data_IF_742305704163
#
_entry.id   IF_742305704163
#
_cell.length_a   1.000
_cell.length_b   1.000
_cell.length_c   1.000
_cell.angle_alpha   90.00
_cell.angle_beta   90.00
_cell.angle_gamma   90.00
#
_symmetry.space_group_name_H-M   'P 1'
#
loop_
_entity.id
_entity.type
_entity.pdbx_description
1 polymer ?
#
# COMPACT_ATOMS: atom_id res chain seq x y z
N UNK A 1 -47.46 19.75 1.69
CA UNK A 1 -46.39 20.42 0.75
C UNK A 1 -45.01 20.61 1.57
N UNK A 2 -44.61 19.82 2.39
CA UNK A 2 -43.44 19.79 3.18
C UNK A 2 -42.08 18.53 3.22
N UNK A 3 -42.28 17.43 1.99
CA UNK A 3 -41.69 16.35 2.18
C UNK A 3 -40.43 16.81 0.80
N UNK A 4 -40.52 17.65 -0.05
CA UNK A 4 -39.70 17.43 -1.35
C UNK A 4 -38.59 18.52 -1.01
N UNK A 5 -38.65 19.41 -0.23
CA UNK A 5 -37.06 19.88 0.33
C UNK A 5 -36.15 19.27 0.61
N UNK A 6 -36.47 18.07 1.80
CA UNK A 6 -35.12 17.26 2.27
C UNK A 6 -34.36 16.57 1.57
N UNK A 7 -35.46 16.10 0.18
CA UNK A 7 -34.66 15.23 -0.47
C UNK A 7 -33.08 15.99 -1.38
N UNK A 8 -33.57 17.19 -1.63
CA UNK A 8 -32.82 18.23 -2.68
C UNK A 8 -31.45 18.34 -1.88
N UNK A 9 -31.51 18.94 -0.72
CA UNK A 9 -30.34 19.12 -0.20
C UNK A 9 -29.45 18.18 0.58
N UNK A 10 -30.14 16.94 0.61
CA UNK A 10 -29.31 15.72 0.70
C UNK A 10 -28.34 15.27 -0.75
N UNK A 11 -28.74 15.39 -1.36
CA UNK A 11 -28.28 15.32 -3.13
C UNK A 11 -27.41 16.15 -3.01
N UNK A 12 -27.35 17.67 -2.59
CA UNK A 12 -26.51 18.81 -3.16
C UNK A 12 -25.17 18.60 -1.91
N UNK A 13 -25.45 18.09 -1.14
CA UNK A 13 -24.07 17.49 0.11
C UNK A 13 -23.56 16.53 -0.53
N UNK A 14 -24.13 15.85 -0.95
CA UNK A 14 -22.93 14.38 -1.14
C UNK A 14 -23.06 14.78 -2.81
N UNK A 15 -22.76 15.66 -3.39
CA UNK A 15 -22.22 16.40 -4.39
C UNK A 15 -20.74 16.89 -4.27
N UNK A 16 -20.89 17.59 -3.18
CA UNK A 16 -19.48 18.83 -2.90
C UNK A 16 -18.86 17.50 -1.80
N UNK A 17 -18.53 16.50 -1.55
CA UNK A 17 -17.82 15.72 -1.13
C UNK A 17 -17.28 14.54 -1.85
N UNK A 18 -17.64 14.58 -3.24
CA UNK A 18 -16.47 14.27 -4.17
C UNK A 18 -15.50 14.73 -4.92
N UNK A 19 -15.24 15.69 -4.45
CA UNK A 19 -14.12 16.32 -4.49
C UNK A 19 -12.52 15.86 -3.86
N UNK A 20 -12.42 14.97 -3.37
CA UNK A 20 -11.39 14.32 -2.52
C UNK A 20 -10.12 14.56 -3.47
N UNK A 21 -9.13 16.17 -3.21
CA UNK A 21 -8.61 16.55 -4.04
C UNK A 21 -7.10 15.88 -4.25
N UNK A 22 -7.29 14.83 -5.42
CA UNK A 22 -5.20 14.43 -5.37
C UNK A 22 -4.62 15.69 -5.31
N UNK A 23 -3.75 15.26 -4.74
CA UNK A 23 -2.66 16.32 -4.61
C UNK A 23 -1.76 16.54 -5.68
N UNK A 24 -1.92 17.40 -7.12
CA UNK A 24 -1.30 16.99 -7.55
C UNK A 24 0.44 17.58 -7.89
N UNK A 25 1.21 16.17 -7.27
CA UNK A 25 2.77 16.00 -6.92
C UNK A 25 3.49 17.43 -7.89
N UNK A 26 3.32 16.81 -9.08
CA UNK A 26 3.57 17.90 -10.99
C UNK A 26 3.84 19.19 -10.64
N UNK A 27 2.60 19.38 -10.14
CA UNK A 27 2.62 21.54 -9.90
C UNK A 27 3.56 21.54 -8.49
N UNK A 28 4.24 21.05 -7.79
CA UNK A 28 5.22 21.89 -7.00
C UNK A 28 6.73 20.96 -7.47
N UNK A 29 6.96 20.17 -8.25
CA UNK A 29 7.83 19.55 -8.75
C UNK A 29 8.88 20.46 -9.19
N UNK A 30 10.32 20.56 -9.27
CA UNK A 30 11.20 21.16 -10.11
C UNK A 30 11.28 20.68 -11.63
N UNK A 31 11.02 21.52 -12.30
CA UNK A 31 10.73 20.48 -13.99
C UNK A 31 11.71 20.01 -14.34
N UNK A 32 12.70 19.11 -13.62
CA UNK A 32 14.12 18.54 -14.35
C UNK A 32 14.70 17.52 -13.17
N UNK A 33 14.16 16.70 -12.89
CA UNK A 33 14.78 15.81 -11.90
C UNK A 33 14.66 14.51 -13.30
N UNK A 34 16.05 14.53 -12.96
CA UNK A 34 16.29 12.90 -13.70
C UNK A 34 16.60 12.06 -12.81
N UNK A 35 15.91 10.66 -13.28
CA UNK A 35 16.04 9.82 -12.35
C UNK A 35 17.74 9.32 -11.73
N UNK A 36 17.76 9.21 -10.88
CA UNK A 36 19.10 8.73 -9.79
C UNK A 36 19.49 7.77 -10.75
N UNK A 37 21.02 7.41 -10.69
CA UNK A 37 21.53 6.28 -11.74
C UNK A 37 21.19 4.94 -10.71
N UNK A 38 21.00 3.75 -11.48
CA UNK A 38 20.75 2.54 -10.88
C UNK A 38 22.35 2.19 -9.87
N UNK A 39 22.42 2.58 -8.94
CA UNK A 39 23.56 2.21 -8.45
C UNK A 39 23.84 3.45 -7.03
N UNK A 40 23.07 4.18 -7.06
CA UNK A 40 22.87 5.24 -6.21
C UNK A 40 22.12 5.04 -5.36
N UNK A 41 20.87 3.68 -4.82
CA UNK A 41 20.04 3.37 -4.42
C UNK A 41 20.69 3.33 -2.53
N UNK A 42 20.40 4.72 -1.93
CA UNK A 42 21.11 4.47 -0.52
C UNK A 42 20.13 3.43 0.43
N UNK A 43 20.36 1.83 0.44
CA UNK A 43 20.08 1.53 1.12
C UNK A 43 20.43 0.89 2.57
N UNK A 44 19.40 1.50 3.91
CA UNK A 44 20.05 0.90 5.21
C UNK A 44 20.49 -0.05 5.70
N UNK A 45 21.49 -0.91 5.23
CA UNK A 45 22.17 -1.87 5.76
C UNK A 45 22.74 -2.35 6.48
N UNK A 46 21.68 -2.78 7.39
CA UNK A 46 21.52 -3.54 8.40
C UNK A 46 20.33 -4.44 8.49
N UNK A 47 20.60 -5.94 8.04
CA UNK A 47 20.11 -6.76 8.11
C UNK A 47 19.22 -7.27 9.79
N UNK A 48 17.86 -6.96 9.37
CA UNK A 48 17.14 -6.67 11.35
C UNK A 48 17.53 -7.79 11.60
N UNK A 49 17.95 -8.44 12.69
CA UNK A 49 18.00 -9.77 13.20
C UNK A 49 16.78 -10.43 13.03
N UNK A 50 15.48 -9.96 12.93
CA UNK A 50 14.48 -11.09 12.84
C UNK A 50 13.65 -11.20 11.37
N UNK A 51 14.66 -10.94 10.34
CA UNK A 51 13.95 -10.72 8.69
C UNK A 51 14.44 -12.79 8.47
N UNK A 52 14.65 -13.48 9.55
CA UNK A 52 14.69 -14.81 9.35
C UNK A 52 13.21 -15.77 8.77
N UNK A 53 13.61 -16.23 7.74
CA UNK A 53 12.38 -16.95 6.60
C UNK A 53 12.15 -16.29 5.41
N UNK A 54 12.63 -14.73 5.44
CA UNK A 54 12.15 -14.09 4.07
C UNK A 54 13.66 -14.60 3.33
N UNK A 55 12.70 -14.67 1.78
CA UNK A 55 14.00 -14.99 1.01
C UNK A 55 13.94 -13.36 0.05
N UNK A 56 15.65 -13.42 0.09
CA UNK A 56 15.51 -12.37 -1.12
C UNK A 56 15.51 -12.45 -2.33
N UNK A 57 14.94 -11.41 -2.55
CA UNK A 57 14.38 -11.61 -4.38
C UNK A 57 15.06 -10.82 -5.21
N UNK A 58 15.52 -11.08 -6.49
CA UNK A 58 16.56 -9.40 -7.17
C UNK A 58 14.97 -8.89 -7.61
N UNK A 59 15.57 -8.34 -7.98
CA UNK A 59 14.63 -6.95 -8.56
C UNK A 59 13.83 -6.84 -9.62
N UNK A 60 13.58 -8.22 -10.33
CA UNK A 60 13.11 -8.62 -11.74
C UNK A 60 11.86 -9.64 -10.95
N UNK A 61 12.38 -10.39 -9.98
CA UNK A 61 11.41 -11.03 -9.13
C UNK A 61 10.24 -10.36 -8.91
N UNK A 62 8.80 -10.61 -8.69
CA UNK A 62 7.87 -9.87 -8.28
C UNK A 62 7.68 -8.46 -8.93
N UNK A 63 7.65 -8.24 -10.13
CA UNK A 63 8.06 -6.89 -10.54
C UNK A 63 7.32 -5.78 -10.47
N UNK A 64 5.82 -6.42 -10.06
CA UNK A 64 4.40 -5.71 -9.55
C UNK A 64 4.52 -5.02 -7.82
N UNK A 65 5.65 -5.45 -7.27
CA UNK A 65 5.91 -5.14 -6.20
C UNK A 65 7.40 -4.26 -6.20
N UNK A 66 6.96 -2.80 -5.80
CA UNK A 66 8.21 -1.83 -6.12
C UNK A 66 8.18 -0.93 -4.64
N UNK A 67 9.76 0.06 -4.77
CA UNK A 67 10.07 0.54 -3.61
C UNK A 67 9.58 1.78 -4.15
N UNK A 68 9.21 2.57 -3.08
CA UNK A 68 9.03 4.06 -2.93
C UNK A 68 10.25 5.07 -2.22
N UNK A 69 10.54 5.83 -3.28
CA UNK A 69 11.19 6.88 -2.89
C UNK A 69 11.15 7.93 -3.04
N UNK A 70 12.06 9.10 -2.23
CA UNK A 70 11.62 10.73 -2.32
C UNK A 70 12.54 11.09 -3.71
N UNK A 71 12.60 12.21 -4.20
CA UNK A 71 12.92 12.91 -5.12
C UNK A 71 14.99 12.22 -5.41
N UNK A 72 15.52 12.43 -4.32
CA UNK A 72 16.89 12.18 -4.41
C UNK A 72 17.16 10.39 -4.54
N UNK A 73 16.27 9.50 -4.28
CA UNK A 73 15.94 8.01 -5.13
C UNK A 73 16.09 7.35 -3.65
N UNK A 74 16.27 8.24 -2.39
CA UNK A 74 15.88 7.64 -1.13
C UNK A 74 14.82 6.89 -0.91
N UNK A 75 15.15 5.26 -0.84
CA UNK A 75 13.31 4.80 -0.22
C UNK A 75 13.24 4.29 1.25
N UNK A 76 12.10 4.43 1.31
CA UNK A 76 11.37 4.28 2.71
C UNK A 76 10.31 3.53 2.85
N UNK A 77 9.69 3.19 1.80
CA UNK A 77 8.39 2.13 1.64
C UNK A 77 8.26 1.34 0.46
N UNK A 78 7.28 0.66 0.19
CA UNK A 78 6.38 -0.40 -0.79
C UNK A 78 5.58 0.38 -1.44
N UNK A 79 5.41 -0.38 -2.53
CA UNK A 79 3.85 -0.02 -3.28
C UNK A 79 3.90 -1.54 -4.24
N UNK A 80 2.55 -1.69 -4.63
CA UNK A 80 1.97 -2.56 -5.44
C UNK A 80 1.52 -1.83 -6.77
N UNK A 81 1.99 -2.30 -8.10
CA UNK A 81 0.83 -2.14 -9.07
C UNK A 81 -0.26 -3.09 -9.38
N UNK A 82 -1.32 -2.33 -9.58
CA UNK A 82 -2.37 -3.27 -9.23
C UNK A 82 -3.29 -2.79 -10.88
N UNK A 83 -2.76 -1.66 -11.62
CA UNK A 83 -2.47 -1.49 -13.32
C UNK A 83 -1.64 -1.33 -13.63
N UNK A 84 -1.23 -0.78 -15.31
CA UNK A 84 -0.05 -0.19 -15.77
C UNK A 84 -0.02 1.52 -15.03
N UNK A 85 -0.86 1.97 -14.60
CA UNK A 85 -0.22 3.40 -14.11
C UNK A 85 -0.98 3.71 -12.32
N UNK A 86 -1.38 2.68 -11.53
CA UNK A 86 -2.01 2.75 -10.87
C UNK A 86 -0.52 1.65 -9.38
N UNK A 87 -0.92 2.47 -8.41
CA UNK A 87 0.03 1.64 -7.39
C UNK A 87 -0.34 1.72 -6.14
N UNK A 88 -0.85 1.17 -5.43
CA UNK A 88 -1.64 0.92 -4.03
C UNK A 88 -0.15 1.10 -3.52
N UNK A 89 -0.26 1.74 -1.98
CA UNK A 89 0.40 1.58 -0.84
C UNK A 89 -0.14 2.05 0.43
N UNK A 90 0.31 2.14 1.85
CA UNK A 90 0.14 1.87 2.65
C UNK A 90 -0.60 3.81 2.77
N UNK A 91 -0.88 4.48 3.10
CA UNK A 91 -1.58 5.44 3.51
C UNK A 91 -0.46 6.38 4.63
N UNK A 92 -0.01 5.29 5.27
CA UNK A 92 1.03 6.16 6.26
C UNK A 92 2.12 6.70 5.51
N UNK A 93 2.97 5.92 4.32
CA UNK A 93 3.49 6.61 3.34
C UNK A 93 3.56 7.32 2.39
N UNK A 94 2.12 7.82 2.10
CA UNK A 94 1.84 9.26 1.67
C UNK A 94 1.92 10.50 2.34
N UNK A 95 1.64 10.23 3.78
CA UNK A 95 1.26 11.17 5.05
C UNK A 95 2.40 11.39 5.27
N UNK A 96 2.74 12.84 4.94
CA UNK A 96 4.07 13.90 5.70
C UNK A 96 5.50 13.41 4.64
N UNK A 97 5.49 12.52 4.06
CA UNK A 97 6.79 12.33 2.44
C UNK A 97 5.85 12.08 1.43
N UNK A 98 6.22 12.97 0.72
CA UNK A 98 5.68 12.91 -0.79
C UNK A 98 6.55 11.81 -1.44
N UNK A 99 5.84 10.54 -2.23
CA UNK A 99 6.41 9.86 -2.79
C UNK A 99 6.61 10.39 -3.95
N UNK A 100 7.87 10.26 -4.49
CA UNK A 100 8.00 10.82 -5.81
C UNK A 100 8.63 9.65 -7.23
N UNK A 101 9.24 8.53 -6.84
CA UNK A 101 9.57 7.17 -7.38
C UNK A 101 8.72 6.34 -7.07
N UNK A 102 8.44 4.99 -8.13
CA UNK A 102 8.10 4.19 -7.56
C UNK A 102 9.24 3.50 -8.78
N UNK A 103 10.06 2.35 -7.71
CA UNK A 103 10.80 1.37 -8.06
C UNK A 103 10.54 0.13 -8.41
N UNK A 104 10.52 -0.53 -9.81
CA UNK A 104 10.53 -1.69 -9.89
C UNK A 104 10.94 -2.31 -11.16
N UNK A 105 11.58 -3.31 -10.90
CA UNK A 105 12.93 -4.07 -11.92
C UNK A 105 14.19 -3.24 -11.93
N UNK A 106 14.26 -2.40 -10.72
CA UNK A 106 15.88 -1.52 -10.99
C UNK A 106 15.40 0.01 -12.07
N UNK A 107 14.34 0.00 -12.77
CA UNK A 107 13.48 1.61 -13.63
C UNK A 107 12.75 1.74 -12.42
N UNK A 108 13.06 3.67 -12.66
CA UNK A 108 12.33 4.79 -12.10
C UNK A 108 10.69 5.06 -12.53
N UNK A 109 10.06 5.41 -12.04
CA UNK A 109 8.99 5.39 -12.67
C UNK A 109 7.97 6.92 -12.03
N UNK A 110 8.05 7.73 -12.68
CA UNK A 110 7.69 9.12 -11.95
C UNK A 110 6.44 9.04 -11.25
N UNK A 111 6.12 9.46 -10.05
CA UNK A 111 4.46 9.60 -9.45
C UNK A 111 4.34 11.04 -9.50
N UNK A 112 3.19 11.10 -10.70
CA UNK A 112 2.53 12.13 -10.71
C UNK A 112 1.29 12.62 -9.80
N UNK A 113 0.83 11.86 -9.08
CA UNK A 113 -0.04 12.55 -8.16
C UNK A 113 -0.33 11.05 -7.22
N UNK A 114 -0.92 11.75 -6.04
CA UNK A 114 -1.23 10.78 -4.43
C UNK A 114 -2.49 11.16 -4.27
N UNK A 115 -3.32 9.91 -4.20
CA UNK A 115 -4.84 9.76 -3.95
C UNK A 115 -4.94 9.49 -1.82
N UNK A 116 -4.58 9.89 -1.26
CA UNK A 116 -4.94 9.44 -0.04
C UNK A 116 -6.49 8.86 0.25
N UNK A 117 -6.85 8.33 1.06
CA UNK A 117 -7.92 7.66 1.61
C UNK A 117 -8.47 8.68 2.24
N UNK A 118 -10.01 9.13 1.73
CA UNK A 118 -10.59 10.58 2.88
C UNK A 118 -10.95 10.01 4.32
N UNK A 119 -10.81 9.04 4.72
CA UNK A 119 -11.02 8.27 6.06
C UNK A 119 -9.66 7.92 6.34
N UNK A 120 -8.25 8.09 5.79
CA UNK A 120 -7.10 8.03 6.07
C UNK A 120 -6.98 8.39 8.00
N UNK A 121 -7.18 9.42 8.26
CA UNK A 121 -7.21 9.70 9.28
C UNK A 121 -8.42 10.33 10.00
N UNK A 122 -8.99 9.73 11.20
CA UNK A 122 -10.44 10.66 11.87
C UNK A 122 -10.13 11.19 13.27
N UNK A 123 -10.07 11.97 13.67
CA UNK A 123 -9.88 12.36 14.77
C UNK A 123 -7.93 12.19 15.49
N UNK A 124 -7.12 12.39 14.39
CA UNK A 124 -5.72 11.78 14.92
C UNK A 124 -5.80 10.49 14.63
N UNK A 125 -6.32 9.38 14.83
CA UNK A 125 -6.53 7.81 14.45
C UNK A 125 -6.70 7.65 13.23
N UNK A 126 -5.74 6.58 12.93
CA UNK A 126 -5.96 5.94 11.33
C UNK A 126 -6.23 4.74 11.29
N UNK A 127 -7.36 4.91 10.37
CA UNK A 127 -8.21 4.10 9.91
C UNK A 127 -8.77 3.42 8.79
N UNK A 128 -8.09 3.75 7.45
CA UNK A 128 -7.78 3.59 6.27
C UNK A 128 -6.52 3.88 5.81
N UNK A 129 -5.63 3.20 6.62
CA UNK A 129 -4.47 3.04 5.86
C UNK A 129 -3.69 3.13 4.09
N UNK A 130 -4.34 3.77 3.79
CA UNK A 130 -4.33 3.19 2.58
C UNK A 130 -4.31 4.54 1.15
N UNK A 131 -3.40 4.43 0.26
CA UNK A 131 -3.18 5.74 -0.66
C UNK A 131 -3.10 4.79 -2.10
N UNK A 132 -3.37 5.57 -2.99
CA UNK A 132 -3.59 5.24 -4.78
C UNK A 132 -2.29 5.99 -5.30
N UNK A 133 -1.54 6.38 -5.47
CA UNK A 133 -0.12 6.63 -6.83
C UNK A 133 -0.58 6.08 -8.15
N UNK A 134 -0.89 7.70 -9.17
CA UNK A 134 -0.46 7.51 -10.42
C UNK A 134 0.77 7.84 -10.88
N UNK A 135 0.91 7.13 -11.81
CA UNK A 135 2.40 7.18 -12.37
C UNK A 135 2.30 7.72 -13.78
N UNK A 136 3.43 8.62 -14.18
CA UNK A 136 2.96 9.63 -15.15
C UNK A 136 3.33 8.93 -16.78
N UNK A 137 4.16 7.64 -16.20
CA UNK A 137 3.98 6.80 -17.35
C UNK A 137 3.98 5.16 -17.16
N UNK A 138 2.68 4.57 -18.26
CA UNK A 138 3.15 3.12 -17.44
C UNK A 138 4.52 2.53 -17.27
N UNK A 139 4.32 1.34 -16.08
CA UNK A 139 4.99 0.40 -15.95
C UNK A 139 4.78 -0.90 -16.40
N UNK A 140 5.77 -1.61 -17.49
CA UNK A 140 5.63 -2.73 -18.23
C UNK A 140 5.20 -3.91 -17.33
N UNK A 141 5.39 -3.98 -15.82
CA UNK A 141 5.60 -5.09 -15.44
C UNK A 141 3.93 -5.43 -15.10
N UNK A 142 3.57 -6.42 -15.14
CA UNK A 142 2.37 -7.27 -15.00
C UNK A 142 1.51 -7.02 -13.65
N UNK A 143 0.36 -6.66 -13.88
CA UNK A 143 -0.17 -5.75 -12.36
C UNK A 143 -0.33 -7.17 -11.72
N UNK A 144 -0.25 -6.88 -10.05
CA UNK A 144 -0.93 -7.88 -8.79
C UNK A 144 -2.66 -7.91 -9.26
N UNK A 145 -3.46 -9.29 -9.27
CA UNK A 145 -4.54 -9.20 -9.72
C UNK A 145 -4.98 -9.08 -8.05
N UNK A 146 -6.23 -8.33 -8.18
CA UNK A 146 -6.60 -7.78 -6.89
C UNK A 146 -8.03 -9.25 -6.47
N UNK A 147 -8.05 -8.96 -5.10
CA UNK A 147 -9.32 -10.01 -4.90
C UNK A 147 -10.67 -9.70 -5.69
N UNK A 148 -11.81 -10.92 -5.64
CA UNK A 148 -12.63 -9.97 -5.88
C UNK A 148 -13.35 -9.75 -5.07
N UNK A 149 -15.04 -9.51 -5.19
CA UNK A 149 -16.24 -8.79 -4.52
C UNK A 149 -16.32 -10.54 -3.90
N UNK A 150 -16.57 -10.00 -2.27
CA UNK A 150 -16.62 -11.21 -1.32
C UNK A 150 -16.07 -12.54 -1.34
N UNK A 151 -14.72 -11.99 -1.16
CA UNK A 151 -13.61 -12.35 -0.84
C UNK A 151 -14.05 -13.31 0.23
N UNK A 152 -13.33 -13.91 1.48
CA UNK A 152 -13.70 -14.50 2.75
C UNK A 152 -12.22 -15.11 3.23
N UNK A 153 -11.68 -14.24 3.97
CA UNK A 153 -10.69 -14.47 4.81
C UNK A 153 -11.18 -15.63 5.95
N UNK A 154 -10.56 -16.83 6.20
CA UNK A 154 -10.61 -17.86 6.95
C UNK A 154 -9.58 -17.92 8.25
N UNK A 155 -9.87 -18.16 9.34
CA UNK A 155 -8.34 -18.54 10.35
C UNK A 155 -7.62 -19.48 9.51
N UNK A 156 -6.46 -19.17 9.49
CA UNK A 156 -5.38 -20.17 8.95
C UNK A 156 -5.23 -20.09 8.02
N UNK A 157 -5.84 -19.36 7.03
CA UNK A 157 -5.28 -18.74 5.51
C UNK A 157 -3.94 -18.63 5.60
N UNK A 158 -3.19 -18.90 4.45
CA UNK A 158 -2.10 -19.46 4.05
C UNK A 158 -1.98 -17.74 3.31
N UNK A 159 -0.97 -17.17 4.12
CA UNK A 159 -0.41 -15.19 3.08
C UNK A 159 0.85 -15.44 3.11
N UNK A 160 1.52 -15.12 2.00
CA UNK A 160 3.09 -14.33 1.81
C UNK A 160 3.19 -12.91 1.85
N UNK A 161 4.35 -12.17 1.90
CA UNK A 161 4.10 -10.96 2.00
C UNK A 161 5.45 -10.53 1.21
N UNK A 162 5.45 -9.46 0.26
CA UNK A 162 6.38 -8.85 -0.90
C UNK A 162 6.75 -8.23 -0.58
N UNK A 163 7.86 -7.37 -0.42
CA UNK A 163 8.01 -5.83 0.59
C UNK A 163 9.86 -5.83 0.10
N UNK A 164 10.20 -4.17 0.62
CA UNK A 164 11.37 -3.82 0.48
C UNK A 164 11.91 -3.52 2.38
N UNK A 165 11.71 -4.38 2.83
CA UNK A 165 12.14 -4.11 3.96
C UNK A 165 13.58 -4.08 4.68
N UNK A 166 13.91 -3.32 5.40
CA UNK A 166 15.02 -2.69 5.39
C UNK A 166 16.39 -2.54 4.14
N UNK A 167 15.50 -1.93 2.61
CA UNK A 167 16.21 -1.61 1.72
C UNK A 167 16.48 -2.50 0.91
N UNK A 168 15.78 -4.26 0.99
CA UNK A 168 15.94 -4.88 0.22
C UNK A 168 14.60 -5.75 -0.25
N UNK A 169 14.42 -6.16 -1.56
CA UNK A 169 12.92 -6.64 -1.57
C UNK A 169 13.52 -8.36 -1.38
N UNK A 170 12.19 -8.91 -0.39
CA UNK A 170 12.12 -10.18 0.00
C UNK A 170 10.82 -10.75 -0.14
N UNK A 171 10.44 -11.66 -0.29
CA UNK A 171 9.06 -12.70 0.47
C UNK A 171 9.19 -13.66 1.23
N UNK A 172 7.90 -13.51 2.04
CA UNK A 172 8.20 -14.25 3.54
C UNK A 172 7.72 -15.60 2.69
N UNK A 173 8.30 -16.85 3.72
CA UNK A 173 7.51 -17.67 4.11
C UNK A 173 6.22 -17.75 4.19
N UNK A 174 5.28 -19.08 4.03
CA UNK A 174 3.43 -18.67 4.24
C UNK A 174 3.59 -18.10 5.96
N UNK A 175 2.60 -17.13 6.08
CA UNK A 175 2.20 -16.81 7.64
C UNK A 175 0.68 -17.30 7.50
N UNK A 176 -0.13 -17.07 8.33
CA UNK A 176 -0.95 -17.52 8.38
C UNK A 176 -2.08 -16.46 8.86
N UNK A 177 -3.34 -15.82 8.24
CA UNK A 177 -4.50 -15.00 8.79
C UNK A 177 -4.80 -15.33 10.10
N UNK A 178 -4.88 -14.90 11.53
CA UNK A 178 -5.41 -14.89 12.86
C UNK A 178 -6.62 -14.02 13.28
N UNK A 179 -6.39 -12.56 12.55
CA UNK A 179 -8.26 -12.18 12.87
C UNK A 179 -8.08 -10.77 12.35
N UNK A 180 -9.05 -10.09 12.41
CA UNK A 180 -9.54 -8.89 11.77
C UNK A 180 -9.38 -8.07 12.90
N UNK A 181 -8.45 -6.73 12.60
CA UNK A 181 -8.03 -6.12 13.93
C UNK A 181 -9.56 -5.24 13.99
N UNK A 182 -9.82 -5.30 15.64
CA UNK A 182 -10.37 -4.76 16.15
C UNK A 182 -10.62 -2.93 16.26
N UNK A 183 -10.99 -2.63 15.28
CA UNK A 183 -11.42 -1.01 15.39
C UNK A 183 -13.22 -1.64 15.21
N UNK A 184 -13.93 -0.18 16.25
CA UNK A 184 -15.32 -0.86 17.05
C UNK A 184 -16.35 -0.87 15.79
N UNK A 185 -16.31 -0.21 14.84
CA UNK A 185 -17.48 -0.50 13.17
C UNK A 185 -17.04 -0.64 12.49
N UNK A 186 -15.67 -1.23 11.99
CA UNK A 186 -15.47 -2.11 10.77
C UNK A 186 -14.17 -2.12 10.75
N UNK A 187 -14.03 -3.68 10.93
CA UNK A 187 -12.20 -3.61 10.60
C UNK A 187 -11.74 -3.47 9.08
N UNK A 188 -11.00 -2.59 9.32
CA UNK A 188 -10.00 -2.05 7.76
C UNK A 188 -9.23 -3.04 7.21
N UNK A 189 -8.31 -3.25 8.60
CA UNK A 189 -7.51 -4.39 8.51
C UNK A 189 -7.75 -5.81 8.92
N UNK A 190 -6.53 -6.43 9.12
CA UNK A 190 -6.66 -7.75 9.68
C UNK A 190 -5.42 -8.24 10.29
N UNK A 191 -4.57 -9.08 11.20
CA UNK A 191 -3.76 -9.65 11.62
C UNK A 191 -3.05 -11.16 11.20
N UNK A 192 -1.95 -10.97 10.92
CA UNK A 192 -1.61 -12.44 10.23
C UNK A 192 -0.63 -13.09 11.35
N UNK A 193 -0.09 -13.74 11.33
CA UNK A 193 1.47 -14.30 12.28
C UNK A 193 2.02 -15.11 10.65
N UNK A 194 3.34 -14.20 11.48
CA UNK A 194 4.22 -15.23 10.37
C UNK A 194 5.00 -16.47 10.99
N UNK A 195 4.65 -17.42 10.20
CA UNK A 195 5.43 -18.37 11.01
C UNK A 195 6.90 -18.53 11.12
N UNK A 196 7.74 -17.86 10.31
CA UNK A 196 9.11 -17.46 10.50
C UNK A 196 9.53 -15.85 10.28
N UNK A 197 9.76 -15.17 11.07
CA UNK A 197 10.39 -13.87 10.97
C UNK A 197 9.18 -12.83 11.07
N UNK A 198 9.28 -11.37 10.34
CA UNK A 198 8.49 -10.61 10.60
C UNK A 198 8.46 -9.42 9.34
N UNK A 199 7.78 -8.67 9.04
CA UNK A 199 7.77 -7.58 8.24
C UNK A 199 8.54 -6.76 9.48
N UNK A 200 9.16 -5.38 8.28
CA UNK A 200 10.14 -4.62 9.12
C UNK A 200 9.89 -3.37 8.23
N UNK A 201 10.44 -1.91 8.97
CA UNK A 201 10.79 -0.73 8.13
C UNK A 201 10.71 -0.74 6.54
N UNK A 202 9.89 -0.04 5.85
CA UNK A 202 10.41 -0.61 4.36
C UNK A 202 8.81 -1.26 3.77
N UNK A 203 8.66 -2.26 4.38
CA UNK A 203 7.81 -3.29 4.31
C UNK A 203 6.33 -2.96 3.73
N UNK A 204 5.85 -1.91 4.78
CA UNK A 204 5.02 -0.66 4.86
C UNK A 204 4.58 -0.48 3.12
N UNK A 205 3.11 -1.07 2.88
CA UNK A 205 2.76 -0.63 1.25
C UNK A 205 2.94 -1.87 0.12
N UNK A 206 3.74 -2.77 0.67
CA UNK A 206 4.17 -3.93 0.11
C UNK A 206 2.48 -4.60 0.27
N UNK A 207 2.72 -5.90 -0.88
CA UNK A 207 1.85 -6.70 -0.85
C UNK A 207 1.57 -8.07 0.09
N UNK A 208 0.30 -8.25 0.04
CA UNK A 208 0.06 -9.25 1.21
C UNK A 208 -0.75 -10.43 -0.17
N UNK A 209 -0.43 -11.61 -0.38
CA UNK A 209 -1.15 -12.42 -1.10
C UNK A 209 -1.49 -13.68 -0.59
N UNK A 210 -2.73 -14.07 -0.94
CA UNK A 210 -3.05 -15.50 -0.52
C UNK A 210 -2.34 -16.58 -1.22
N UNK A 211 -2.72 -17.90 -0.76
CA UNK A 211 -2.10 -19.46 -1.69
C UNK A 211 -2.31 -19.06 -2.79
N UNK A 212 -3.24 -18.86 -3.75
CA UNK A 212 -3.17 -18.68 -5.26
C UNK A 212 -2.84 -17.04 -5.92
N UNK A 213 -1.67 -16.23 -5.25
CA UNK A 213 -0.78 -15.57 -5.91
C UNK A 213 -1.60 -13.88 -6.04
N UNK A 214 -3.22 -14.01 -4.92
CA UNK A 214 -4.38 -12.92 -5.35
C UNK A 214 -3.83 -12.20 -4.44
N UNK A 215 -3.57 -10.56 -4.46
CA UNK A 215 -3.51 -9.48 -3.89
C UNK A 215 -4.74 -9.18 -2.71
N UNK A 216 -4.58 -9.61 -1.56
CA UNK A 216 -5.78 -9.47 -0.40
C UNK A 216 -5.41 -8.14 0.91
N UNK A 217 -4.12 -8.01 0.68
CA UNK A 217 -3.63 -6.96 1.83
C UNK A 217 -2.19 -6.06 1.17
N UNK A 218 -2.25 -4.86 1.95
CA UNK A 218 -1.70 -3.89 1.63
C UNK A 218 -0.54 -4.06 3.40
N UNK A 219 0.59 -4.31 3.26
CA UNK A 219 1.08 -4.32 4.64
C UNK A 219 1.41 -2.73 4.82
N UNK A 220 0.90 -2.92 6.46
CA UNK A 220 0.38 -1.30 7.03
C UNK A 220 1.40 -1.31 8.30
N UNK A 221 1.05 -2.11 9.41
CA UNK A 221 2.20 -2.18 10.38
C UNK A 221 2.31 -3.47 11.18
N UNK A 222 3.40 -2.99 11.99
CA UNK A 222 3.89 -3.89 12.85
C UNK A 222 3.94 -3.93 14.42
N UNK A 223 2.90 -4.61 14.96
CA UNK A 223 2.86 -5.09 16.74
C UNK A 223 3.24 -5.72 17.35
N UNK A 224 4.08 -4.85 18.61
CA UNK A 224 5.12 -6.01 19.43
C UNK A 224 4.06 -6.18 20.64
N UNK A 225 3.33 -7.53 20.64
CA UNK A 225 2.37 -7.61 21.89
C UNK A 225 3.00 -8.41 22.79
N UNK A 226 3.00 -7.89 24.31
CA UNK A 226 3.70 -8.39 25.76
C UNK A 226 5.18 -9.47 25.39
N UNK A 227 6.03 -9.03 24.37
CA UNK A 227 7.30 -9.27 24.76
C UNK A 227 7.32 -10.57 23.83
N UNK A 228 6.85 -11.24 22.76
CA UNK A 228 7.02 -12.58 22.48
C UNK A 228 6.39 -12.38 20.82
N UNK A 229 5.52 -12.32 20.72
CA UNK A 229 4.82 -12.46 19.20
C UNK A 229 4.48 -10.93 18.67
N UNK A 230 5.02 -11.26 17.32
CA UNK A 230 5.02 -10.06 16.24
C UNK A 230 3.68 -10.53 15.19
N UNK A 231 2.61 -9.53 15.61
CA UNK A 231 1.54 -9.38 14.76
C UNK A 231 1.58 -8.70 13.50
N UNK A 232 1.46 -8.88 12.76
CA UNK A 232 1.95 -8.15 11.27
C UNK A 232 0.55 -7.57 11.22
N UNK A 233 0.72 -6.70 10.83
CA UNK A 233 -1.07 -6.15 9.79
C UNK A 233 -1.11 -5.56 8.71
N UNK A 234 -2.13 -5.57 8.09
CA UNK A 234 -2.30 -5.39 6.42
C UNK A 234 -3.95 -4.61 6.67
N UNK A 235 -4.12 -3.84 5.77
CA UNK A 235 -4.83 -3.19 5.21
C UNK A 235 -6.02 -4.32 4.67
N UNK A 236 -6.95 -4.46 4.42
CA UNK A 236 -8.30 -5.13 3.54
C UNK A 236 -8.37 -4.74 2.54
N UNK A 237 -8.49 -5.35 1.60
CA UNK A 237 -8.43 -4.67 0.08
C UNK A 237 -9.97 -5.23 -0.35
N UNK A 238 -10.40 -6.08 0.43
CA UNK A 238 -12.26 -6.44 -0.01
C UNK A 238 -12.98 -5.12 0.77
N UNK A 239 -12.52 -4.56 1.95
CA UNK A 239 -13.62 -3.14 1.91
C UNK A 239 -13.15 -2.06 1.29
N UNK A 240 -12.15 -2.04 0.38
CA UNK A 240 -11.69 -0.62 -0.30
C UNK A 240 -12.33 -0.73 -1.73
N UNK A 241 -12.65 -2.11 -2.63
CA UNK A 241 -12.99 -2.02 -3.98
C UNK A 241 -13.42 -1.02 -4.55
N UNK A 242 -14.28 -0.52 -3.91
CA UNK A 242 -15.16 0.38 -5.01
C UNK A 242 -14.46 1.94 -4.58
N UNK A 243 -13.67 2.55 -3.36
CA UNK A 243 -12.69 3.53 -3.54
C UNK A 243 -11.73 3.43 -4.39
N UNK A 244 -10.89 2.13 -4.65
CA UNK A 244 -9.86 1.22 -5.30
C UNK A 244 -10.56 1.98 -7.04
N UNK A 245 -11.30 1.24 -7.24
CA UNK A 245 -11.90 1.84 -8.90
C UNK A 245 -12.15 2.74 -9.13
N UNK A 246 -12.95 3.73 -8.15
CA UNK A 246 -13.28 5.45 -8.48
C UNK A 246 -12.13 6.21 -8.26
N UNK A 247 -10.96 5.47 -7.59
CA UNK A 247 -9.75 6.60 -7.81
C UNK A 247 -8.76 6.35 -8.74
N UNK A 248 -8.99 4.84 -9.50
CA UNK A 248 -8.20 4.87 -10.46
C UNK A 248 -9.23 5.15 -12.15
N UNK A 249 -10.33 5.17 -11.87
CA UNK A 249 -11.40 5.43 -13.13
C UNK A 249 -10.75 7.14 -13.51
N UNK A 250 -10.51 8.01 -11.91
CA UNK A 250 -11.20 9.59 -12.32
C UNK A 250 -9.71 10.36 -12.68
N UNK A 251 -9.08 9.77 -13.71
CA UNK A 251 -7.44 9.72 -13.95
C UNK A 251 -7.88 10.51 -15.47
#
# INVERSE_FOLDING_TARGET
MKRHAVHSLLLALALVLLQACAVDVAANAPKSATPPKSGEIQSVNAEPPFMRGFSRLDECSEPQVGSLAVEDGTTYGSGVLIDPTHVLTAGHCADGVTPYWFISGGEFFKIHAVLLHPNYKIAGVVFADIAVLTLEAPCPATPSPLLSRGYQFARGDELTTVGYGGGIKRKSNPGVFWYYGTTVEEPTSFKFLPLDGTIWFGDSGGAVYNDSGVLIGIISSLSITRGHLFENSAVRLDVFLDWIQEATECN
#
